data_IF_788851980132
#
_entry.id   IF_788851980132
#
_cell.length_a   1.000
_cell.length_b   1.000
_cell.length_c   1.000
_cell.angle_alpha   90.00
_cell.angle_beta   90.00
_cell.angle_gamma   90.00
#
_symmetry.space_group_name_H-M   'P 1'
#
loop_
_entity.id
_entity.type
_entity.pdbx_description
1 polymer ?
#
# COMPACT_ATOMS: atom_id res chain seq x y z
N UNK A 1 0.36 15.95 -19.74
CA UNK A 1 0.73 14.70 -19.03
C UNK A 1 0.97 14.38 -17.80
N UNK A 2 1.75 15.10 -16.72
CA UNK A 2 1.99 15.23 -15.71
C UNK A 2 0.02 15.91 -14.89
N UNK A 3 -0.70 16.01 -15.59
CA UNK A 3 -2.13 16.69 -14.90
C UNK A 3 -2.56 15.09 -14.55
N UNK A 4 -3.00 14.31 -14.89
CA UNK A 4 -2.95 13.11 -15.19
C UNK A 4 -2.49 12.07 -14.05
N UNK A 5 -1.23 11.48 -14.09
CA UNK A 5 -0.70 11.07 -13.05
C UNK A 5 -1.01 11.71 -11.67
N UNK A 6 -0.85 13.28 -11.43
CA UNK A 6 -1.07 13.86 -10.02
C UNK A 6 -2.74 13.69 -9.68
N UNK A 7 -3.67 13.74 -10.92
CA UNK A 7 -5.00 13.13 -10.59
C UNK A 7 -4.93 11.33 -10.07
N UNK A 8 -4.41 10.84 -10.73
CA UNK A 8 -4.77 9.19 -10.21
C UNK A 8 -3.77 9.09 -8.88
N UNK A 9 -2.34 9.35 -8.09
CA UNK A 9 -2.08 9.68 -7.45
C UNK A 9 -2.86 9.81 -6.15
N UNK A 10 -4.17 11.19 -6.25
CA UNK A 10 -4.44 11.62 -5.25
C UNK A 10 -5.63 10.82 -5.15
N UNK A 11 -6.34 9.87 -6.45
CA UNK A 11 -7.10 8.98 -5.94
C UNK A 11 -6.82 7.80 -5.40
N UNK A 12 -5.73 7.59 -5.76
CA UNK A 12 -4.93 6.31 -4.57
C UNK A 12 -4.42 6.77 -3.57
N UNK A 13 -4.20 8.01 -2.98
CA UNK A 13 -4.29 8.29 -1.96
C UNK A 13 -5.42 8.10 -0.70
N UNK A 14 -6.84 8.83 -1.40
CA UNK A 14 -7.92 8.81 -1.27
C UNK A 14 -8.42 7.26 -1.14
N UNK A 15 -8.21 6.53 -1.95
CA UNK A 15 -8.76 5.25 -1.54
C UNK A 15 -7.79 4.48 -0.79
N UNK A 16 -6.23 4.68 -0.28
CA UNK A 16 -6.04 4.19 1.05
C UNK A 16 -6.76 5.09 2.56
N UNK A 17 -7.12 6.32 2.16
CA UNK A 17 -7.90 6.55 3.33
C UNK A 17 -9.21 5.97 3.53
N UNK A 18 -9.60 5.97 2.77
CA UNK A 18 -11.23 5.18 2.71
C UNK A 18 -11.01 4.27 2.96
N UNK A 19 -10.14 2.74 2.53
CA UNK A 19 -10.27 1.79 3.05
C UNK A 19 -10.01 1.38 4.69
N UNK A 20 -10.81 0.37 4.94
CA UNK A 20 -10.94 -0.04 6.49
C UNK A 20 -9.50 -0.92 7.22
N UNK A 21 -9.01 -1.25 6.07
CA UNK A 21 -7.51 -1.59 6.48
C UNK A 21 -6.79 -2.19 4.74
N UNK A 22 -5.50 -2.29 4.74
CA UNK A 22 -4.78 -2.87 3.45
C UNK A 22 -5.43 -3.99 3.00
N UNK A 23 -6.11 -4.72 3.31
CA UNK A 23 -6.40 -5.82 2.29
C UNK A 23 -8.04 -5.67 1.28
N UNK A 24 -7.99 -4.38 1.96
CA UNK A 24 -9.12 -3.84 1.07
C UNK A 24 -9.31 -2.64 0.42
N UNK A 25 -7.90 -2.53 -0.53
CA UNK A 25 -7.40 -1.61 -1.42
C UNK A 25 -8.05 -1.77 -2.75
N UNK A 26 -8.99 -1.75 -3.12
CA UNK A 26 -9.41 -2.21 -4.65
C UNK A 26 -9.11 -1.91 -5.41
N UNK A 27 -7.87 -1.46 -5.99
CA UNK A 27 -7.11 -0.42 -7.34
C UNK A 27 -5.77 -0.72 -6.86
N UNK A 28 -4.63 -0.47 -8.21
CA UNK A 28 -3.81 -0.72 -8.59
C UNK A 28 -2.80 -1.91 -8.55
N UNK A 29 -3.25 -2.94 -8.26
CA UNK A 29 -3.22 -4.39 -8.39
C UNK A 29 -1.67 -4.12 -7.00
N UNK A 30 -2.52 -4.36 -5.95
CA UNK A 30 -1.54 -3.93 -4.52
C UNK A 30 -0.56 -5.62 -4.22
N UNK A 31 0.51 -5.38 -4.82
CA UNK A 31 1.09 -6.65 -4.40
C UNK A 31 2.68 -6.89 -3.14
N UNK A 32 2.10 -7.57 -3.08
CA UNK A 32 3.20 -7.69 -1.36
C UNK A 32 4.73 -7.58 -1.97
N UNK A 33 5.67 -6.99 -0.96
CA UNK A 33 6.95 -6.66 -1.40
C UNK A 33 7.56 -6.92 0.00
N UNK A 34 8.95 -7.16 0.01
CA UNK A 34 9.82 -7.15 0.39
C UNK A 34 10.30 -5.24 0.75
N UNK A 35 10.54 -4.65 1.64
CA UNK A 35 10.94 -3.56 1.44
C UNK A 35 12.08 -3.28 2.70
N UNK A 36 13.46 -3.54 2.27
CA UNK A 36 14.13 -3.47 3.65
C UNK A 36 14.28 -4.73 4.65
N UNK A 37 13.83 -5.82 4.37
CA UNK A 37 13.52 -6.88 5.11
C UNK A 37 12.49 -6.84 6.23
N UNK A 38 11.61 -5.63 5.56
CA UNK A 38 9.72 -5.81 5.80
C UNK A 38 8.98 -5.94 5.35
N UNK A 39 7.98 -6.99 5.35
CA UNK A 39 6.89 -7.06 4.70
C UNK A 39 6.16 -5.55 4.36
N UNK A 40 5.29 -5.38 2.94
CA UNK A 40 5.19 -4.34 2.56
C UNK A 40 4.32 -4.40 1.55
N UNK A 41 3.93 -3.35 0.80
CA UNK A 41 2.60 -3.36 -0.49
C UNK A 41 3.24 -2.31 -1.15
N UNK A 42 3.30 -2.81 -2.51
CA UNK A 42 3.22 -2.31 -3.82
C UNK A 42 1.89 -1.82 -4.25
N UNK A 43 1.61 -0.50 -4.33
CA UNK A 43 0.37 0.03 -5.83
C UNK A 43 0.50 0.71 -6.54
N UNK A 44 0.50 0.49 -7.81
CA UNK A 44 0.65 1.10 -9.37
C UNK A 44 -0.66 2.07 -8.96
N UNK A 45 0.01 3.44 -9.30
CA UNK A 45 -0.26 4.69 -9.61
C UNK A 45 -0.94 4.63 -11.12
N UNK A 46 0.09 4.63 -12.18
CA UNK A 46 0.04 4.43 -13.54
C UNK A 46 1.34 4.09 -13.81
N UNK A 47 1.53 2.71 -14.81
CA UNK A 47 2.82 2.55 -15.46
C UNK A 47 3.56 3.47 -15.89
N UNK A 48 5.11 3.53 -15.30
CA UNK A 48 5.66 2.92 -14.39
C UNK A 48 5.75 3.34 -13.12
N UNK A 49 4.51 4.17 -12.69
CA UNK A 49 4.40 4.63 -11.08
C UNK A 49 3.65 3.99 -10.64
N UNK A 50 4.73 4.11 -9.15
CA UNK A 50 3.62 3.05 -8.10
C UNK A 50 3.87 4.09 -6.68
N UNK A 51 3.66 3.23 -5.59
CA UNK A 51 3.71 3.76 -4.12
C UNK A 51 4.12 2.74 -3.65
N UNK A 52 4.61 2.39 -2.77
CA UNK A 52 4.94 1.39 -1.64
C UNK A 52 4.58 1.87 -0.16
N UNK A 53 3.68 0.87 0.80
CA UNK A 53 3.76 1.65 2.01
C UNK A 53 4.15 0.30 3.10
N UNK A 54 4.06 0.50 4.40
CA UNK A 54 3.86 -0.70 5.18
C UNK A 54 3.23 -0.54 6.29
N UNK A 55 2.77 -1.32 7.30
CA UNK A 55 2.16 -1.21 8.33
C UNK A 55 2.70 -0.67 9.36
N UNK A 56 2.18 -0.04 10.63
CA UNK A 56 3.13 1.00 11.38
C UNK A 56 2.90 0.17 12.85
N UNK A 57 1.80 -1.15 12.66
CA UNK A 57 1.39 -1.34 13.86
C UNK A 57 2.85 -2.18 14.66
N UNK A 58 2.47 -1.90 16.33
CA UNK A 58 4.03 -1.98 16.90
C UNK A 58 4.06 -3.65 17.27
N UNK A 59 2.91 -4.15 16.94
CA UNK A 59 2.37 -5.98 16.70
C UNK A 59 2.02 -6.35 14.95
N UNK A 60 3.01 -6.85 14.22
CA UNK A 60 2.41 -6.96 13.22
C UNK A 60 1.47 -7.92 13.11
N UNK A 61 0.40 -7.67 12.40
CA UNK A 61 -0.78 -8.55 12.29
C UNK A 61 -0.39 -9.99 12.00
N UNK A 62 0.21 -11.28 12.44
CA UNK A 62 0.51 -12.40 11.32
C UNK A 62 -0.25 -13.26 11.60
N UNK A 63 -0.61 -13.35 10.18
CA UNK A 63 -1.40 -15.14 10.26
C UNK A 63 -0.50 -16.65 11.07
N UNK A 64 -1.37 -17.55 11.17
CA UNK A 64 -0.24 -18.47 11.52
C UNK A 64 0.41 -19.00 10.95
N UNK A 65 0.73 -18.90 9.83
CA UNK A 65 2.22 -19.49 8.98
C UNK A 65 3.15 -18.33 9.36
N UNK A 66 3.10 -17.09 9.66
CA UNK A 66 3.96 -16.07 10.22
C UNK A 66 3.84 -14.70 9.10
N UNK A 67 3.22 -14.91 8.37
CA UNK A 67 2.84 -14.07 6.71
C UNK A 67 2.08 -12.64 7.59
N UNK A 68 2.09 -11.62 7.03
CA UNK A 68 1.14 -10.31 7.42
C UNK A 68 -0.10 -10.87 6.68
N UNK A 69 -1.43 -10.11 8.06
CA UNK A 69 -2.77 -10.05 7.89
C UNK A 69 -3.09 -9.02 7.77
N UNK A 70 -2.95 -8.63 5.88
CA UNK A 70 -3.41 -7.19 5.69
C UNK A 70 -4.72 -7.04 5.95
N UNK A 71 -5.66 -7.48 6.10
CA UNK A 71 -6.83 -7.00 6.42
C UNK A 71 -7.06 -6.76 7.96
N UNK A 72 -5.93 -7.08 8.55
CA UNK A 72 -6.23 -6.59 9.95
C UNK A 72 -5.25 -5.40 10.28
N UNK A 73 -4.64 -4.69 9.09
CA UNK A 73 -3.37 -3.43 8.86
C UNK A 73 -4.08 -2.60 8.40
N UNK A 74 -5.11 -2.00 9.79
CA UNK A 74 -5.78 -0.39 9.54
C UNK A 74 -4.99 1.03 9.77
N UNK A 75 -3.40 0.69 9.72
CA UNK A 75 -2.80 1.75 9.59
C UNK A 75 -0.97 1.51 8.96
N UNK A 76 -0.98 2.28 8.06
CA UNK A 76 0.14 2.20 6.72
C UNK A 76 1.15 3.27 6.69
N UNK A 77 2.21 3.26 6.63
CA UNK A 77 3.04 4.54 6.19
C UNK A 77 3.43 4.49 4.71
N UNK A 78 3.10 5.10 3.91
CA UNK A 78 3.88 5.47 2.68
C UNK A 78 5.65 5.61 2.83
N UNK A 79 5.93 4.75 2.29
CA UNK A 79 7.79 4.80 2.08
C UNK A 79 8.04 5.25 0.99
N UNK A 80 7.75 4.94 -0.54
CA UNK A 80 8.31 5.37 -1.12
C UNK A 80 6.82 6.32 -2.23
N UNK A 81 7.00 7.09 -3.15
CA UNK A 81 6.22 7.13 -4.64
C UNK A 81 7.50 7.26 -5.54
N UNK A 82 7.52 6.57 -6.53
CA UNK A 82 7.79 6.59 -7.55
C UNK A 82 7.09 7.11 -8.76
N UNK A 83 7.60 8.37 -9.12
CA UNK A 83 6.99 9.48 -10.15
C UNK A 83 7.71 9.39 -11.37
#
# INVERSE_FOLDING_TARGET
MGTNLAGKLKTRIADLMAAKCAGEIPVGNPTEVDIGGSPGMKVMILSPHYLDFCSVHQHAPLNPAGQMEWNQVTRVKILHIAL
#
